data_IF_673008389845
#
_entry.id   IF_673008389845
#
_cell.length_a   1.000
_cell.length_b   1.000
_cell.length_c   1.000
_cell.angle_alpha   90.00
_cell.angle_beta   90.00
_cell.angle_gamma   90.00
#
_symmetry.space_group_name_H-M   'P 1'
#
loop_
_entity.id
_entity.type
_entity.pdbx_description
1 polymer ?
#
# COMPACT_ATOMS: atom_id res chain seq x y z
N UNK A 1 24.97 -28.23 -0.47
CA UNK A 1 24.39 -27.43 -1.54
C UNK A 1 23.40 -26.36 -0.95
N UNK A 2 22.08 -26.90 0.15
CA UNK A 2 21.14 -26.14 0.12
C UNK A 2 21.08 -25.04 0.49
N UNK A 3 22.10 -24.36 1.60
CA UNK A 3 21.97 -23.06 1.84
C UNK A 3 22.34 -21.67 0.43
N UNK A 4 22.92 -22.78 -0.28
CA UNK A 4 23.73 -21.79 -1.34
C UNK A 4 21.85 -21.17 -2.48
N UNK A 5 21.33 -22.32 -2.31
CA UNK A 5 19.79 -22.35 -2.92
C UNK A 5 18.93 -21.39 -2.17
N UNK A 6 19.23 -21.86 -0.63
CA UNK A 6 18.22 -20.92 -0.07
C UNK A 6 18.63 -19.11 -0.05
N UNK A 7 19.65 -18.49 -0.08
CA UNK A 7 20.14 -17.43 -0.60
C UNK A 7 19.84 -17.14 -1.99
N UNK A 8 19.55 -18.07 -3.01
CA UNK A 8 19.68 -17.41 -4.24
C UNK A 8 17.68 -17.04 -4.02
N UNK A 9 17.14 -18.07 -3.44
CA UNK A 9 15.73 -18.00 -3.34
C UNK A 9 15.28 -16.52 -2.27
N UNK A 10 16.03 -16.63 -1.17
CA UNK A 10 15.59 -14.87 -0.99
C UNK A 10 16.21 -13.69 -1.50
N UNK A 11 17.40 -14.09 -2.03
CA UNK A 11 17.50 -12.84 -3.03
C UNK A 11 16.61 -12.20 -3.97
N UNK A 12 15.93 -12.93 -4.36
CA UNK A 12 14.81 -12.55 -5.57
C UNK A 12 13.55 -12.53 -5.29
N UNK A 13 13.28 -13.26 -4.39
CA UNK A 13 11.89 -12.81 -3.52
C UNK A 13 11.69 -12.16 -2.54
N UNK A 14 12.75 -11.08 -2.01
CA UNK A 14 12.84 -10.31 -1.21
C UNK A 14 12.53 -8.88 -1.65
N UNK A 15 13.20 -8.34 -2.69
CA UNK A 15 12.30 -7.05 -3.29
C UNK A 15 10.92 -7.10 -3.68
N UNK A 16 10.75 -8.19 -4.44
CA UNK A 16 9.42 -8.54 -4.22
C UNK A 16 8.63 -7.88 -2.97
N UNK A 17 8.71 -8.91 -2.36
CA UNK A 17 8.39 -8.86 -1.03
C UNK A 17 7.96 -7.60 -0.53
N UNK A 18 9.20 -6.63 -0.77
CA UNK A 18 9.36 -5.09 0.21
C UNK A 18 8.60 -4.28 -1.23
N UNK A 19 8.55 -4.20 -1.99
CA UNK A 19 8.25 -3.42 -3.21
C UNK A 19 6.51 -3.88 -2.97
N UNK A 20 5.97 -4.78 -2.83
CA UNK A 20 4.57 -5.49 -2.77
C UNK A 20 4.45 -4.58 -1.09
N UNK A 21 5.18 -4.85 -0.20
CA UNK A 21 4.81 -4.15 0.98
C UNK A 21 4.32 -2.50 1.12
N UNK A 22 5.19 -1.91 0.49
CA UNK A 22 4.96 -0.67 0.49
C UNK A 22 3.66 -0.16 -0.28
N UNK A 23 3.83 -1.03 -1.75
CA UNK A 23 2.29 -0.48 -2.27
C UNK A 23 0.98 -1.09 -1.43
N UNK A 24 1.04 -1.91 -0.48
CA UNK A 24 0.20 -2.51 0.28
C UNK A 24 -0.61 -1.30 1.68
N UNK A 25 1.13 -0.97 2.34
CA UNK A 25 0.58 -0.34 2.91
C UNK A 25 -0.11 1.38 2.31
N UNK A 26 0.57 1.87 1.20
CA UNK A 26 -0.26 3.02 0.58
C UNK A 26 -1.51 2.72 0.32
N UNK A 27 -2.00 2.22 -0.52
CA UNK A 27 -3.11 1.24 -0.68
C UNK A 27 -3.66 1.76 1.08
N UNK A 28 -3.64 0.98 2.11
CA UNK A 28 -3.75 0.70 3.36
C UNK A 28 -4.46 2.12 3.96
N UNK A 29 -3.36 3.32 3.67
CA UNK A 29 -3.23 4.68 3.93
C UNK A 29 -4.39 5.27 3.07
N UNK A 30 -4.07 5.31 1.96
CA UNK A 30 -4.65 5.84 0.87
C UNK A 30 -6.40 6.08 1.27
N UNK A 31 -7.10 4.30 1.59
CA UNK A 31 -8.28 3.89 1.76
C UNK A 31 -8.93 4.68 3.15
N UNK A 32 -8.05 4.38 4.16
CA UNK A 32 -8.26 4.74 5.38
C UNK A 32 -8.47 7.09 5.32
N UNK A 33 -7.52 7.31 4.80
CA UNK A 33 -7.95 8.82 4.54
C UNK A 33 -8.75 9.37 3.48
N UNK A 34 -9.37 8.63 2.48
CA UNK A 34 -9.96 8.65 1.62
C UNK A 34 -11.41 8.30 2.34
N UNK A 35 -11.57 7.83 3.33
CA UNK A 35 -12.54 7.43 4.15
C UNK A 35 -12.93 8.99 4.93
N UNK A 36 -11.99 8.95 5.43
CA UNK A 36 -12.19 10.31 6.73
C UNK A 36 -12.34 11.44 6.08
N UNK A 37 -12.03 11.41 5.31
CA UNK A 37 -12.05 12.76 4.06
C UNK A 37 -13.65 12.67 3.58
N UNK A 38 -14.13 11.71 3.15
CA UNK A 38 -15.69 11.45 2.97
C UNK A 38 -16.55 11.97 4.44
N UNK A 39 -15.96 11.37 5.01
CA UNK A 39 -16.90 11.55 6.61
C UNK A 39 -16.81 12.91 7.18
N UNK A 40 -15.40 13.57 6.62
CA UNK A 40 -15.39 15.41 7.17
C UNK A 40 -16.00 15.99 6.05
N UNK A 41 -16.21 15.39 5.09
CA UNK A 41 -16.89 16.46 4.14
C UNK A 41 -18.82 16.08 3.84
N UNK A 42 -19.24 15.15 4.79
CA UNK A 42 -19.76 14.91 4.58
C UNK A 42 -21.11 15.80 4.87
N UNK A 43 -21.98 16.09 4.16
CA UNK A 43 -23.35 17.29 3.68
C UNK A 43 -22.30 18.82 3.63
N UNK A 44 -21.13 18.60 3.18
CA UNK A 44 -20.05 20.21 2.62
C UNK A 44 -20.74 20.27 1.69
N UNK A 45 -20.74 21.29 1.03
CA UNK A 45 -21.19 22.14 -0.41
C UNK A 45 -19.35 22.40 -0.79
N UNK A 46 -18.89 21.81 -0.81
CA UNK A 46 -17.47 22.04 -1.56
C UNK A 46 -17.81 21.19 -2.63
N UNK A 47 -16.98 21.64 -3.66
CA UNK A 47 -17.08 20.49 -4.66
C UNK A 47 -15.98 19.15 -4.42
N UNK A 48 -16.52 18.31 -5.23
CA UNK A 48 -15.91 16.76 -4.41
C UNK A 48 -14.65 17.02 -5.74
N UNK A 49 -13.24 17.20 -5.47
CA UNK A 49 -12.24 16.83 -6.30
C UNK A 49 -11.77 15.73 -6.68
N UNK A 50 -11.96 14.28 -6.01
CA UNK A 50 -11.46 13.39 -5.83
C UNK A 50 -12.18 12.55 -6.37
N UNK A 51 -12.26 12.36 -7.79
CA UNK A 51 -12.83 11.82 -9.09
C UNK A 51 -11.64 10.76 -9.18
#
# INVERSE_FOLDING_TARGET
>A
MPGAIAILIVLFVLPVVVCMSFAAIAAVFGHLLYKDGEARNEGSELLDLNV
#
